data_IF_590073285418
#
_entry.id   IF_590073285418
#
_cell.length_a   1.000
_cell.length_b   1.000
_cell.length_c   1.000
_cell.angle_alpha   90.00
_cell.angle_beta   90.00
_cell.angle_gamma   90.00
#
_symmetry.space_group_name_H-M   'P 1'
#
loop_
_entity.id
_entity.type
_entity.pdbx_description
1 polymer ?
#
# COMPACT_ATOMS: atom_id res chain seq x y z
N UNK A 1 -6.89 17.87 -27.44
CA UNK A 1 -6.18 17.69 -26.11
C UNK A 1 -4.28 17.77 -27.02
N UNK A 2 -4.27 18.98 -27.31
CA UNK A 2 -3.01 19.35 -27.86
C UNK A 2 -2.20 19.98 -27.11
N UNK A 3 -2.02 19.10 -26.05
CA UNK A 3 -0.73 19.16 -24.83
C UNK A 3 0.97 19.79 -25.18
N UNK A 4 1.04 19.09 -26.50
CA UNK A 4 2.69 19.04 -26.98
C UNK A 4 2.74 20.50 -27.90
N UNK A 5 3.93 21.07 -27.60
CA UNK A 5 3.87 22.59 -28.74
C UNK A 5 5.02 21.57 -29.50
N UNK A 6 5.95 20.07 -29.18
CA UNK A 6 6.74 20.11 -29.97
C UNK A 6 6.30 18.08 -29.84
N UNK A 7 6.61 17.48 -31.21
CA UNK A 7 6.52 16.10 -30.68
C UNK A 7 7.44 15.39 -31.49
N UNK A 8 8.15 15.81 -31.88
CA UNK A 8 9.86 15.27 -32.07
C UNK A 8 10.67 16.59 -32.22
N UNK A 9 11.75 16.08 -31.64
CA UNK A 9 12.87 16.93 -31.47
C UNK A 9 14.50 16.29 -32.15
N UNK A 10 14.89 16.43 -33.34
CA UNK A 10 16.27 15.95 -33.37
C UNK A 10 17.42 16.34 -32.69
N UNK A 11 18.82 15.81 -33.28
CA UNK A 11 20.06 16.16 -32.72
C UNK A 11 20.20 16.37 -30.70
N UNK A 12 19.08 15.48 -30.62
CA UNK A 12 19.19 15.65 -28.76
C UNK A 12 20.52 14.79 -28.59
N UNK A 13 21.33 15.34 -27.40
CA UNK A 13 22.54 14.73 -26.66
C UNK A 13 21.82 14.04 -25.45
N UNK A 14 21.53 12.40 -25.28
CA UNK A 14 21.47 11.93 -24.01
C UNK A 14 22.34 11.24 -23.59
N UNK A 15 22.22 11.85 -21.94
CA UNK A 15 23.38 11.28 -21.15
C UNK A 15 22.72 10.40 -20.15
N UNK A 16 23.61 9.13 -20.52
CA UNK A 16 23.01 8.15 -19.15
C UNK A 16 24.14 7.71 -18.41
N UNK A 17 24.64 7.80 -17.36
CA UNK A 17 25.74 7.37 -16.45
C UNK A 17 26.80 8.14 -17.16
N UNK A 18 28.39 7.36 -17.54
CA UNK A 18 29.12 7.62 -18.37
C UNK A 18 28.59 7.78 -19.80
N UNK A 19 27.51 7.09 -20.76
CA UNK A 19 27.59 6.96 -21.69
C UNK A 19 26.55 8.11 -22.33
N UNK A 20 27.35 8.70 -23.56
CA UNK A 20 26.51 9.85 -24.26
C UNK A 20 26.09 9.24 -25.48
N UNK A 21 25.14 9.34 -26.20
CA UNK A 21 24.40 9.18 -27.27
C UNK A 21 23.77 10.43 -27.74
N UNK A 22 23.41 11.10 -29.44
CA UNK A 22 22.91 11.58 -30.16
C UNK A 22 21.75 10.80 -30.81
N UNK A 23 20.47 11.12 -30.71
CA UNK A 23 19.40 11.25 -31.36
C UNK A 23 18.18 11.97 -31.76
N UNK A 24 16.98 11.29 -32.03
CA UNK A 24 15.88 11.95 -32.24
C UNK A 24 14.98 11.72 -31.15
N UNK A 25 14.83 13.16 -29.95
CA UNK A 25 13.71 12.43 -29.16
C UNK A 25 11.97 12.94 -29.72
N UNK A 26 11.38 11.64 -29.84
CA UNK A 26 9.88 11.99 -29.51
C UNK A 26 9.14 12.08 -28.33
N UNK A 27 8.23 13.15 -28.37
CA UNK A 27 6.81 13.27 -27.15
C UNK A 27 5.88 12.27 -27.60
N UNK A 28 5.45 12.18 -26.75
CA UNK A 28 3.79 11.10 -26.98
C UNK A 28 3.03 11.83 -26.12
N UNK A 29 1.37 11.42 -26.32
CA UNK A 29 0.69 11.62 -25.06
C UNK A 29 0.64 10.96 -23.95
N UNK A 30 1.49 10.03 -23.81
CA UNK A 30 2.37 9.59 -22.22
C UNK A 30 3.30 8.65 -21.81
N UNK A 31 4.14 8.79 -22.76
CA UNK A 31 5.55 8.48 -22.93
C UNK A 31 6.34 9.64 -23.49
N UNK A 32 7.38 9.60 -23.53
CA UNK A 32 9.06 9.90 -24.18
C UNK A 32 9.52 8.96 -24.53
N UNK A 33 10.15 9.29 -25.99
CA UNK A 33 10.81 7.97 -26.79
C UNK A 33 11.93 8.66 -27.35
N UNK A 34 13.44 8.24 -27.14
CA UNK A 34 14.63 8.37 -27.61
C UNK A 34 15.49 7.58 -28.30
N UNK A 35 15.04 7.24 -29.88
CA UNK A 35 15.88 7.17 -30.62
C UNK A 35 17.19 7.20 -31.21
N UNK A 36 18.21 6.52 -30.58
CA UNK A 36 19.94 6.93 -30.96
C UNK A 36 19.94 6.65 -32.30
N UNK A 37 21.02 7.94 -32.95
CA UNK A 37 21.54 7.91 -34.68
C UNK A 37 22.11 6.90 -34.83
N UNK A 38 22.77 5.89 -34.52
CA UNK A 38 23.70 4.98 -34.40
C UNK A 38 22.85 3.40 -34.20
N UNK A 39 21.57 3.41 -34.82
CA UNK A 39 20.82 2.59 -34.63
C UNK A 39 20.44 1.66 -33.06
N UNK A 40 21.26 2.30 -32.06
CA UNK A 40 21.04 1.67 -30.69
C UNK A 40 19.78 1.47 -30.45
N UNK A 41 19.85 1.18 -28.71
CA UNK A 41 18.36 0.34 -28.43
C UNK A 41 17.75 1.97 -27.86
N UNK A 42 16.34 1.58 -28.48
CA UNK A 42 15.15 2.93 -28.28
C UNK A 42 15.34 2.40 -26.74
N UNK A 43 14.71 3.85 -26.10
CA UNK A 43 14.69 4.39 -24.66
C UNK A 43 13.59 5.31 -24.31
N UNK A 44 12.35 4.25 -24.12
CA UNK A 44 11.39 4.59 -23.88
C UNK A 44 11.07 5.00 -21.96
N UNK A 45 10.49 6.20 -21.93
CA UNK A 45 10.17 6.80 -20.51
C UNK A 45 8.60 7.20 -20.47
N UNK A 46 7.75 6.09 -19.64
CA UNK A 46 6.55 6.71 -19.05
C UNK A 46 6.26 7.99 -18.47
N UNK A 47 5.33 8.84 -18.88
CA UNK A 47 5.62 10.13 -17.51
C UNK A 47 5.28 9.93 -16.40
N UNK A 48 4.25 8.97 -16.10
CA UNK A 48 4.22 8.44 -14.68
C UNK A 48 5.89 7.86 -13.85
N UNK A 49 6.71 7.78 -14.52
CA UNK A 49 7.74 7.49 -14.17
C UNK A 49 9.23 8.74 -13.60
N UNK A 50 8.46 9.63 -14.38
CA UNK A 50 9.14 10.76 -14.18
C UNK A 50 8.92 11.91 -12.57
N UNK A 51 9.78 12.01 -12.16
CA UNK A 51 9.88 11.98 -10.73
C UNK A 51 9.91 13.91 -10.46
N UNK A 52 11.01 14.25 -11.67
CA UNK A 52 11.48 15.82 -11.62
C UNK A 52 11.85 15.85 -12.97
N UNK A 53 11.56 17.35 -13.42
CA UNK A 53 12.30 17.82 -14.79
C UNK A 53 12.52 18.93 -14.21
N UNK A 54 14.09 19.11 -14.91
CA UNK A 54 14.60 20.33 -14.61
C UNK A 54 15.31 21.17 -15.67
N UNK A 55 15.21 22.43 -15.79
CA UNK A 55 15.62 23.02 -16.81
C UNK A 55 17.34 23.69 -16.57
N UNK A 56 18.47 23.07 -16.81
CA UNK A 56 19.82 23.50 -16.92
C UNK A 56 19.56 24.93 -17.58
N UNK A 57 20.80 26.07 -17.26
CA UNK A 57 20.36 27.52 -17.75
C UNK A 57 21.63 26.99 -18.75
N UNK A 58 21.07 27.74 -19.85
CA UNK A 58 21.41 27.85 -21.52
C UNK A 58 22.85 27.89 -20.90
N UNK A 59 23.56 27.36 -21.79
CA UNK A 59 25.32 28.07 -22.19
C UNK A 59 25.64 28.86 -23.05
N UNK A 60 26.65 29.31 -23.43
CA UNK A 60 27.21 30.16 -24.19
C UNK A 60 26.81 30.37 -25.52
N UNK A 61 26.01 29.25 -25.69
CA UNK A 61 25.59 28.99 -27.45
C UNK A 61 23.82 29.31 -27.68
N UNK A 62 23.75 30.46 -26.17
CA UNK A 62 22.00 30.42 -26.50
C UNK A 62 21.18 29.27 -25.72
N UNK A 63 19.79 30.07 -25.77
CA UNK A 63 18.74 28.76 -25.48
C UNK A 63 18.00 28.13 -26.81
N UNK A 64 18.49 27.14 -26.72
CA UNK A 64 17.49 26.10 -27.79
C UNK A 64 15.86 26.07 -27.32
N UNK A 65 15.18 26.73 -28.72
CA UNK A 65 13.56 27.28 -29.01
C UNK A 65 12.89 25.65 -28.57
N UNK A 66 13.27 24.87 -29.03
CA UNK A 66 13.16 23.26 -29.21
C UNK A 66 12.99 22.88 -27.74
N UNK A 67 13.85 23.12 -26.47
CA UNK A 67 13.94 22.72 -25.45
C UNK A 67 13.39 23.64 -24.91
N UNK A 68 13.26 24.47 -24.41
CA UNK A 68 11.86 25.59 -24.39
C UNK A 68 10.46 24.83 -24.34
N UNK A 69 10.21 24.19 -25.38
CA UNK A 69 8.87 23.60 -25.88
C UNK A 69 8.94 21.98 -25.33
N UNK A 70 10.17 21.54 -25.30
CA UNK A 70 9.85 19.82 -24.96
C UNK A 70 9.62 20.50 -23.17
N UNK A 71 9.95 21.33 -22.63
CA UNK A 71 9.86 21.35 -21.24
C UNK A 71 8.67 22.18 -20.98
N UNK A 72 8.15 23.24 -21.48
CA UNK A 72 7.04 23.04 -21.42
C UNK A 72 5.19 21.61 -21.67
N UNK A 73 5.95 21.42 -23.15
CA UNK A 73 5.04 20.43 -23.12
C UNK A 73 4.96 19.27 -21.66
N UNK A 74 6.54 18.58 -21.18
CA UNK A 74 6.56 17.86 -20.29
C UNK A 74 5.80 18.68 -18.72
N UNK A 75 6.28 19.64 -18.73
CA UNK A 75 5.68 20.22 -17.64
C UNK A 75 3.98 20.52 -17.29
N UNK A 76 3.32 20.48 -18.53
CA UNK A 76 2.01 20.12 -18.39
C UNK A 76 1.80 19.12 -18.71
N UNK A 77 2.51 18.03 -19.08
CA UNK A 77 1.97 16.50 -18.88
C UNK A 77 2.06 15.66 -17.15
N UNK A 78 3.43 16.54 -17.08
CA UNK A 78 3.70 15.75 -15.91
C UNK A 78 2.94 16.65 -14.88
N UNK A 79 2.66 17.71 -14.30
CA UNK A 79 1.70 18.23 -13.72
C UNK A 79 0.24 18.12 -14.04
N UNK A 80 -0.37 17.05 -13.79
CA UNK A 80 -1.96 17.09 -13.79
C UNK A 80 -3.12 17.94 -12.61
N UNK A 81 -3.30 18.18 -12.56
CA UNK A 81 -4.43 19.14 -11.71
C UNK A 81 -5.61 17.76 -11.83
N UNK A 82 -6.31 16.95 -12.43
CA UNK A 82 -7.14 16.19 -11.75
C UNK A 82 -6.64 14.47 -12.24
N UNK A 83 -7.56 13.41 -12.00
CA UNK A 83 -7.37 12.39 -12.32
C UNK A 83 -7.59 11.58 -13.53
N UNK A 84 -8.55 12.73 -14.55
CA UNK A 84 -8.76 12.47 -15.40
C UNK A 84 -8.05 12.84 -16.84
N UNK A 85 -6.99 13.53 -16.45
CA UNK A 85 -5.72 13.96 -16.99
C UNK A 85 -4.86 12.50 -17.45
N UNK A 86 -5.07 11.17 -16.36
CA UNK A 86 -4.20 10.66 -16.60
C UNK A 86 -4.55 9.71 -17.71
N UNK A 87 -3.62 9.26 -18.39
CA UNK A 87 -3.59 8.02 -19.38
C UNK A 87 -4.79 7.29 -19.44
N UNK A 88 -5.15 6.27 -18.22
CA UNK A 88 -5.54 5.31 -18.32
C UNK A 88 -7.32 5.88 -18.57
N UNK A 89 -7.41 7.49 -18.47
CA UNK A 89 -9.34 8.11 -18.92
C UNK A 89 -9.37 8.30 -20.43
N UNK A 90 -8.01 7.70 -21.17
CA UNK A 90 -8.45 8.37 -22.75
C UNK A 90 -7.30 7.32 -23.69
N UNK A 91 -6.64 6.01 -22.77
CA UNK A 91 -6.43 5.08 -23.25
C UNK A 91 -7.35 4.18 -24.46
N UNK A 92 -7.20 4.01 -25.96
CA UNK A 92 -7.92 3.58 -26.36
C UNK A 92 -7.01 2.56 -27.39
N UNK A 93 -7.13 1.01 -26.96
CA UNK A 93 -6.70 -0.15 -27.35
C UNK A 93 -6.13 0.26 -29.17
N UNK A 94 -5.32 -0.01 -29.45
CA UNK A 94 -5.29 -0.45 -31.08
C UNK A 94 -5.59 -1.69 -31.23
N UNK A 95 -6.19 -2.82 -30.80
CA UNK A 95 -6.57 -3.84 -30.85
C UNK A 95 -7.43 -4.32 -29.71
N UNK A 96 -8.71 -4.97 -29.97
CA UNK A 96 -9.71 -5.27 -29.35
C UNK A 96 -9.32 -5.86 -28.26
N UNK A 97 -9.47 -5.75 -26.88
CA UNK A 97 -8.99 -6.79 -25.43
C UNK A 97 -9.83 -7.88 -26.37
N UNK A 98 -8.87 -9.86 -25.93
CA UNK A 98 -9.16 -10.61 -25.50
C UNK A 98 -10.46 -10.81 -24.61
N UNK A 99 -10.41 -10.17 -23.19
CA UNK A 99 -11.45 -10.05 -22.43
C UNK A 99 -12.23 -8.75 -21.89
N UNK A 100 -13.30 -8.77 -21.46
CA UNK A 100 -13.85 -7.80 -20.87
C UNK A 100 -14.58 -7.87 -19.30
N UNK A 101 -13.69 -9.08 -18.64
CA UNK A 101 -13.85 -9.25 -17.31
C UNK A 101 -13.19 -8.69 -16.54
N UNK A 102 -12.42 -7.98 -16.81
CA UNK A 102 -11.28 -6.80 -16.11
C UNK A 102 -11.84 -6.43 -14.64
N UNK A 103 -12.83 -5.43 -14.80
CA UNK A 103 -13.49 -4.89 -13.50
C UNK A 103 -14.38 -5.99 -12.77
N UNK A 104 -14.86 -7.06 -13.35
CA UNK A 104 -15.72 -7.84 -12.97
C UNK A 104 -15.00 -9.01 -12.42
N UNK A 105 -13.69 -8.87 -12.39
CA UNK A 105 -12.17 -10.42 -11.72
C UNK A 105 -12.72 -10.30 -10.27
N UNK A 106 -12.60 -9.30 -9.74
CA UNK A 106 -12.97 -9.43 -8.00
C UNK A 106 -14.32 -8.99 -7.75
N UNK A 107 -15.35 -10.28 -6.75
CA UNK A 107 -16.44 -10.04 -6.40
C UNK A 107 -16.51 -9.81 -5.06
N UNK A 108 -16.55 -9.12 -3.98
CA UNK A 108 -16.26 -9.52 -2.58
C UNK A 108 -16.93 -10.73 -2.38
N UNK A 109 -18.43 -10.64 -2.41
CA UNK A 109 -19.57 -11.71 -1.77
C UNK A 109 -19.01 -13.05 -2.24
N UNK A 110 -18.65 -13.41 -3.44
CA UNK A 110 -17.79 -14.17 -3.91
C UNK A 110 -16.80 -15.05 -3.20
N UNK A 111 -16.05 -13.91 -3.23
CA UNK A 111 -14.27 -14.08 -2.33
C UNK A 111 -14.68 -14.71 -0.84
N UNK A 112 -15.52 -13.77 -0.04
CA UNK A 112 -15.64 -14.45 1.20
C UNK A 112 -16.50 -15.81 1.24
N UNK A 113 -17.14 -16.04 0.39
CA UNK A 113 -18.17 -17.22 0.59
C UNK A 113 -17.52 -18.44 0.16
N UNK A 114 -16.19 -18.08 -1.03
CA UNK A 114 -15.19 -19.24 -1.46
C UNK A 114 -14.32 -19.38 -0.07
N UNK A 115 -14.06 -18.66 1.09
CA UNK A 115 -13.69 -18.46 1.87
C UNK A 115 -14.06 -19.76 3.28
N UNK A 116 -15.95 -19.29 3.30
CA UNK A 116 -16.53 -20.62 4.22
C UNK A 116 -17.69 -19.39 4.75
N UNK A 117 -17.50 -18.14 4.27
CA UNK A 117 -18.56 -17.70 5.33
C UNK A 117 -20.22 -17.58 4.44
N UNK A 118 -20.95 -18.47 5.66
CA UNK A 118 -22.56 -18.34 4.83
C UNK A 118 -22.41 -19.76 4.41
N UNK A 119 -21.07 -20.57 4.39
CA UNK A 119 -21.08 -21.75 3.54
C UNK A 119 -20.78 -23.19 4.69
N UNK A 120 -19.75 -22.34 5.23
CA UNK A 120 -19.11 -23.56 6.06
C UNK A 120 -19.02 -23.41 7.44
N UNK A 121 -19.59 -21.42 7.74
CA UNK A 121 -19.37 -21.03 9.28
C UNK A 121 -20.68 -19.97 8.78
N UNK A 122 -21.81 -19.79 9.78
CA UNK A 122 -21.99 -18.59 10.34
C UNK A 122 -21.88 -17.38 11.29
N UNK A 123 -20.83 -17.77 11.85
CA UNK A 123 -19.99 -17.18 12.64
C UNK A 123 -19.92 -15.62 12.00
N UNK A 124 -19.95 -15.36 10.93
CA UNK A 124 -19.62 -14.22 10.37
C UNK A 124 -20.75 -13.54 9.19
N UNK A 125 -20.93 -12.36 9.02
CA UNK A 125 -22.05 -11.92 8.64
C UNK A 125 -20.91 -10.42 7.42
N UNK A 126 -22.14 -10.55 6.18
CA UNK A 126 -21.66 -9.13 5.77
C UNK A 126 -22.01 -8.27 6.30
N UNK A 127 -22.09 -6.83 6.66
CA UNK A 127 -22.77 -5.62 6.90
C UNK A 127 -22.52 -4.45 5.86
N UNK A 128 -24.08 -4.14 5.72
CA UNK A 128 -23.88 -3.22 5.12
C UNK A 128 -23.93 -1.51 5.26
N UNK A 129 -22.72 -1.91 6.59
CA UNK A 129 -23.05 -0.02 7.34
C UNK A 129 -22.11 1.27 6.45
N UNK A 130 -21.32 0.82 5.49
CA UNK A 130 -20.43 1.22 4.72
C UNK A 130 -20.60 0.67 3.41
N UNK A 131 -21.95 0.72 2.51
CA UNK A 131 -22.50 0.67 1.32
C UNK A 131 -22.17 1.99 0.37
N UNK A 132 -22.80 3.20 0.88
CA UNK A 132 -22.48 4.18 0.67
C UNK A 132 -21.17 5.08 1.05
N UNK A 133 -20.08 3.90 1.55
CA UNK A 133 -18.51 4.69 1.95
C UNK A 133 -19.17 5.79 3.50
N UNK A 134 -19.84 5.90 3.83
CA UNK A 134 -20.22 7.44 4.93
C UNK A 134 -19.45 6.80 5.76
N UNK A 135 -19.56 5.28 6.47
CA UNK A 135 -19.03 4.96 8.07
C UNK A 135 -17.73 4.68 7.91
N UNK A 136 -16.82 4.65 6.84
CA UNK A 136 -15.69 4.11 6.60
C UNK A 136 -14.94 4.67 5.42
N UNK A 137 -14.85 6.00 4.72
CA UNK A 137 -14.73 6.16 3.34
C UNK A 137 -13.76 5.37 2.32
N UNK A 138 -12.76 4.81 3.50
CA UNK A 138 -11.39 4.43 2.79
C UNK A 138 -11.59 2.49 3.38
N UNK A 139 -12.57 2.33 3.99
CA UNK A 139 -12.90 0.52 3.28
C UNK A 139 -13.79 -0.16 1.76
N UNK A 140 -14.06 -0.90 2.05
CA UNK A 140 -14.87 -1.47 0.82
C UNK A 140 -16.54 -1.24 1.11
N UNK A 141 -17.25 -1.03 0.27
CA UNK A 141 -18.49 -1.21 0.91
C UNK A 141 -19.20 -1.92 1.47
N UNK A 142 -18.76 -3.71 1.31
CA UNK A 142 -18.96 -4.67 1.88
C UNK A 142 -18.01 -4.93 3.12
N UNK A 143 -18.22 -5.04 4.43
CA UNK A 143 -17.59 -5.24 5.48
C UNK A 143 -18.02 -6.69 5.93
N UNK A 144 -17.11 -7.55 6.33
CA UNK A 144 -17.11 -8.72 7.46
C UNK A 144 -16.86 -8.54 8.44
N UNK A 145 -17.74 -8.81 9.78
CA UNK A 145 -17.98 -9.13 11.14
C UNK A 145 -18.40 -9.71 11.57
N UNK A 146 -18.17 -10.30 12.83
CA UNK A 146 -19.17 -11.60 13.46
C UNK A 146 -20.61 -11.01 13.78
N UNK A 147 -21.18 -12.80 13.24
CA UNK A 147 -22.86 -12.34 13.35
C UNK A 147 -23.31 -11.84 14.31
N UNK A 148 -22.45 -11.96 15.43
CA UNK A 148 -23.46 -11.34 16.86
C UNK A 148 -22.96 -9.88 16.98
N UNK A 149 -22.23 -9.03 16.50
CA UNK A 149 -22.13 -8.07 16.10
C UNK A 149 -23.09 -7.35 15.19
N UNK A 150 -23.37 -6.10 15.74
CA UNK A 150 -25.10 -5.50 14.71
C UNK A 150 -24.45 -4.20 14.64
N UNK A 151 -24.97 -3.49 13.41
CA UNK A 151 -24.19 -2.71 12.84
C UNK A 151 -24.02 -1.45 13.57
N UNK A 152 -25.51 -1.20 14.76
CA UNK A 152 -25.05 -0.13 15.90
C UNK A 152 -24.31 -0.23 16.77
N UNK A 153 -23.67 -1.68 17.10
CA UNK A 153 -22.18 -1.30 17.65
C UNK A 153 -21.12 -1.13 17.11
N UNK A 154 -21.37 -1.26 15.66
CA UNK A 154 -19.78 -0.60 15.09
C UNK A 154 -20.04 0.45 14.64
N UNK A 155 -21.17 1.54 15.01
CA UNK A 155 -21.21 2.95 14.91
C UNK A 155 -20.41 3.52 16.14
N UNK A 156 -20.45 2.69 17.23
CA UNK A 156 -19.53 3.16 18.23
C UNK A 156 -18.51 2.96 18.33
N UNK A 157 -17.85 1.53 17.24
CA UNK A 157 -16.87 1.15 17.88
C UNK A 157 -15.73 1.67 16.52
N UNK A 158 -16.50 2.68 15.41
CA UNK A 158 -15.98 3.51 14.68
C UNK A 158 -15.51 4.54 15.47
N UNK A 159 -16.04 4.77 16.17
CA UNK A 159 -15.83 6.72 16.68
C UNK A 159 -14.12 5.94 17.69
N UNK A 160 -14.27 4.84 18.27
CA UNK A 160 -13.08 4.55 18.92
C UNK A 160 -11.66 3.57 17.67
N UNK A 161 -11.72 3.59 16.71
CA UNK A 161 -10.93 3.14 15.58
C UNK A 161 -10.67 4.83 14.65
N UNK A 162 -8.88 4.18 14.58
CA UNK A 162 -8.92 5.40 13.36
C UNK A 162 -9.31 5.80 12.12
N UNK A 163 -10.33 6.77 11.93
CA UNK A 163 -10.70 7.02 10.57
C UNK A 163 -11.92 5.91 10.28
N UNK A 164 -12.23 5.27 11.49
CA UNK A 164 -13.39 4.22 11.17
C UNK A 164 -13.38 3.02 10.82
N UNK A 165 -11.56 3.06 10.56
CA UNK A 165 -11.53 1.21 10.28
C UNK A 165 -11.32 0.50 11.22
N UNK A 166 -12.49 0.08 11.86
CA UNK A 166 -12.90 -1.22 12.66
C UNK A 166 -12.06 -2.51 12.31
N UNK A 167 -12.41 -3.03 13.25
CA UNK A 167 -11.63 -5.19 12.99
C UNK A 167 -12.74 -5.76 12.26
N UNK A 168 -12.30 -5.91 10.72
CA UNK A 168 -13.24 -6.29 9.49
C UNK A 168 -12.20 -7.93 9.31
N UNK A 169 -12.83 -8.80 8.64
CA UNK A 169 -12.38 -9.91 7.87
C UNK A 169 -11.39 -9.53 6.53
N UNK A 170 -10.31 -10.26 6.84
CA UNK A 170 -9.73 -10.33 5.62
C UNK A 170 -9.44 -11.72 5.13
N UNK A 171 -9.16 -12.66 5.30
CA UNK A 171 -8.88 -14.21 5.45
C UNK A 171 -9.53 -15.04 6.28
N UNK A 172 -10.01 -16.11 6.36
CA UNK A 172 -10.70 -17.15 7.02
C UNK A 172 -10.11 -18.26 6.59
N UNK A 173 -9.33 -19.02 7.44
CA UNK A 173 -8.62 -20.46 7.15
C UNK A 173 -10.02 -21.52 6.90
N UNK A 174 -9.64 -22.22 5.38
CA UNK A 174 -10.62 -23.24 5.67
C UNK A 174 -11.04 -24.66 5.93
N UNK A 175 -10.23 -24.50 6.66
CA UNK A 175 -10.18 -26.00 7.55
C UNK A 175 -10.31 -25.73 9.36
N UNK A 176 -9.77 -24.95 9.95
CA UNK A 176 -9.69 -24.60 11.50
C UNK A 176 -10.62 -23.56 11.94
N UNK A 177 -10.95 -22.65 10.63
CA UNK A 177 -11.80 -21.54 11.04
C UNK A 177 -10.87 -20.21 11.87
N UNK A 178 -9.83 -20.30 11.55
CA UNK A 178 -8.93 -19.32 12.43
C UNK A 178 -9.26 -17.97 11.30
N UNK A 179 -9.76 -16.62 11.79
CA UNK A 179 -9.12 -15.78 11.17
C UNK A 179 -8.36 -14.51 11.21
N UNK A 180 -7.89 -14.04 10.18
CA UNK A 180 -7.23 -12.92 9.59
C UNK A 180 -7.67 -11.73 9.72
N UNK A 181 -8.14 -10.76 11.03
CA UNK A 181 -8.67 -9.46 11.00
C UNK A 181 -7.79 -8.15 10.57
N UNK A 182 -8.06 -7.17 10.20
CA UNK A 182 -7.29 -5.93 9.80
C UNK A 182 -8.28 -4.52 10.75
N UNK A 183 -7.88 -3.69 10.92
CA UNK A 183 -8.03 -2.80 11.32
C UNK A 183 -6.60 -1.25 11.53
N UNK A 184 -7.66 -0.23 12.33
CA UNK A 184 -6.21 0.88 12.02
C UNK A 184 -6.13 0.93 13.92
N UNK A 185 -5.36 1.71 14.30
CA UNK A 185 -5.18 1.53 15.56
C UNK A 185 -6.15 2.23 16.48
N UNK A 186 -6.49 1.75 17.81
CA UNK A 186 -7.81 2.26 18.87
C UNK A 186 -7.03 3.74 19.15
N UNK A 187 -8.41 4.63 19.51
CA UNK A 187 -8.48 5.55 20.24
C UNK A 187 -8.43 5.72 21.56
N UNK A 188 -7.15 5.20 22.24
CA UNK A 188 -6.73 4.99 23.59
C UNK A 188 -6.19 6.41 24.50
N UNK A 189 -5.29 7.22 23.89
CA UNK A 189 -4.93 8.72 24.14
C UNK A 189 -4.01 8.16 25.43
N UNK A 190 -3.42 9.59 26.27
CA UNK A 190 -2.89 9.71 27.54
C UNK A 190 -4.02 9.22 28.65
N UNK A 191 -5.60 9.38 28.36
CA UNK A 191 -6.80 9.07 29.49
C UNK A 191 -6.97 7.62 29.43
N UNK A 192 -6.61 6.94 29.07
CA UNK A 192 -6.62 5.46 28.82
C UNK A 192 -8.48 5.27 28.46
N UNK A 193 -9.12 5.70 27.13
CA UNK A 193 -9.95 5.39 27.08
C UNK A 193 -10.16 4.49 26.40
N UNK A 194 -11.26 4.14 26.52
CA UNK A 194 -12.15 2.28 26.26
C UNK A 194 -13.62 2.24 25.72
N UNK A 195 -13.55 1.52 24.79
CA UNK A 195 -14.64 1.07 23.95
C UNK A 195 -15.18 -0.23 24.62
N UNK A 196 -16.07 -0.55 25.09
CA UNK A 196 -16.96 -1.70 25.14
C UNK A 196 -17.68 -2.53 24.09
N UNK A 197 -17.55 -1.82 23.34
CA UNK A 197 -18.20 -1.83 22.17
C UNK A 197 -16.93 -2.70 21.26
N UNK A 198 -15.64 -1.94 21.02
CA UNK A 198 -14.74 -2.56 20.20
C UNK A 198 -13.93 -3.90 20.89
N UNK A 199 -14.08 -3.95 22.34
CA UNK A 199 -13.97 -4.94 23.34
C UNK A 199 -14.72 -5.95 22.81
N UNK A 200 -15.94 -6.04 22.90
CA UNK A 200 -16.83 -7.46 22.26
C UNK A 200 -16.64 -7.60 20.63
N UNK A 201 -16.02 -6.58 19.98
CA UNK A 201 -16.04 -6.78 18.86
C UNK A 201 -14.91 -7.66 18.12
N UNK A 202 -13.90 -7.40 19.13
CA UNK A 202 -12.47 -7.90 19.48
C UNK A 202 -12.65 -9.83 19.76
N UNK A 203 -13.48 -9.71 21.01
CA UNK A 203 -14.06 -11.32 21.68
C UNK A 203 -14.73 -11.83 20.89
N UNK A 204 -15.53 -11.38 19.71
CA UNK A 204 -16.82 -12.56 18.78
C UNK A 204 -15.61 -12.25 18.00
N UNK A 205 -14.44 -12.04 17.39
CA UNK A 205 -13.58 -12.22 16.31
C UNK A 205 -12.86 -13.20 16.96
N UNK A 206 -12.33 -13.44 17.81
CA UNK A 206 -11.15 -14.14 18.93
C UNK A 206 -12.07 -15.59 19.47
N UNK A 207 -13.11 -15.37 19.11
CA UNK A 207 -14.34 -16.96 19.90
C UNK A 207 -15.09 -17.26 18.10
N UNK A 208 -14.53 -16.86 17.34
CA UNK A 208 -15.73 -17.47 16.15
C UNK A 208 -14.85 -18.40 15.28
N UNK A 209 -13.94 -19.21 16.02
CA UNK A 209 -13.12 -20.26 15.20
C UNK A 209 -13.75 -21.64 15.82
N UNK A 210 -13.35 -22.50 15.27
CA UNK A 210 -13.67 -23.95 16.17
C UNK A 210 -12.76 -24.65 17.21
N UNK A 211 -11.77 -24.03 17.43
CA UNK A 211 -10.86 -24.75 18.68
C UNK A 211 -10.52 -23.32 19.50
N UNK A 212 -10.52 -23.90 20.92
CA UNK A 212 -9.55 -23.45 21.90
C UNK A 212 -8.18 -24.19 22.04
N UNK A 213 -7.44 -24.35 21.40
CA UNK A 213 -5.93 -25.37 21.89
C UNK A 213 -5.55 -24.67 22.83
N UNK A 214 -5.43 -25.60 23.97
CA UNK A 214 -4.76 -25.44 25.12
C UNK A 214 -3.43 -24.85 25.13
N UNK A 215 -2.78 -23.71 25.92
CA UNK A 215 -1.55 -23.67 25.48
C UNK A 215 -1.45 -22.33 24.40
N UNK A 216 -1.86 -22.17 23.43
CA UNK A 216 -1.95 -20.84 22.74
C UNK A 216 -3.11 -19.94 22.37
N UNK A 217 -2.47 -18.72 22.06
CA UNK A 217 -3.25 -17.57 22.34
C UNK A 217 -3.43 -16.91 20.89
N UNK A 218 -4.81 -15.94 20.59
CA UNK A 218 -4.95 -15.29 19.61
C UNK A 218 -3.83 -14.06 19.74
N UNK A 219 -3.59 -13.36 18.41
CA UNK A 219 -2.68 -12.26 18.88
C UNK A 219 -3.29 -11.23 17.94
N UNK A 220 -3.17 -10.00 18.67
CA UNK A 220 -2.96 -8.23 18.56
C UNK A 220 -1.82 -7.99 17.67
N UNK A 221 -1.56 -8.00 16.46
CA UNK A 221 -0.63 -7.32 16.18
C UNK A 221 -0.31 -5.76 15.79
N UNK A 222 0.53 -5.10 16.38
CA UNK A 222 0.82 -3.80 16.07
C UNK A 222 2.38 -3.78 15.10
N UNK A 223 1.93 -3.48 13.46
CA UNK A 223 2.86 -3.12 13.07
C UNK A 223 4.02 -2.49 13.12
N UNK A 224 3.96 -1.54 13.86
CA UNK A 224 4.81 -0.27 14.63
C UNK A 224 5.92 -1.04 15.23
N UNK A 225 7.06 -0.42 15.59
CA UNK A 225 7.63 -0.42 16.61
C UNK A 225 7.29 0.23 17.82
N UNK A 226 7.08 -0.79 19.49
CA UNK A 226 7.30 -0.09 19.94
C UNK A 226 7.10 1.57 20.51
N UNK A 227 8.17 1.88 20.39
CA UNK A 227 8.11 3.47 20.63
C UNK A 227 7.57 4.32 19.76
N UNK A 228 7.37 4.37 18.11
CA UNK A 228 5.99 4.46 17.27
C UNK A 228 4.36 4.60 17.85
N UNK A 229 4.18 3.02 18.61
CA UNK A 229 3.02 3.02 19.38
C UNK A 229 2.91 3.48 20.35
N UNK A 230 4.08 4.20 21.30
CA UNK A 230 3.85 5.03 22.31
C UNK A 230 3.72 6.13 21.87
N UNK A 231 4.40 7.03 20.85
CA UNK A 231 4.35 7.90 20.66
C UNK A 231 2.99 8.33 19.64
N UNK A 232 2.37 7.58 19.68
CA UNK A 232 0.72 7.61 19.14
C UNK A 232 -0.26 7.80 20.42
N UNK A 233 0.27 7.46 20.97
CA UNK A 233 -0.66 7.18 22.37
C UNK A 233 -0.67 8.27 23.05
N UNK A 234 0.65 9.12 23.17
CA UNK A 234 0.57 10.18 23.49
C UNK A 234 -0.66 11.66 22.72
N UNK A 235 -0.44 11.17 21.65
CA UNK A 235 -1.53 11.99 20.54
C UNK A 235 -2.66 11.70 20.44
N UNK A 236 -3.26 10.78 21.48
CA UNK A 236 -4.51 10.33 21.04
C UNK A 236 -5.03 8.87 21.14
N UNK A 237 -4.22 8.40 20.28
CA UNK A 237 -4.14 7.03 19.49
C UNK A 237 -3.76 5.95 20.65
N UNK A 238 -2.83 4.79 20.13
CA UNK A 238 -2.43 3.84 21.14
C UNK A 238 -2.11 2.35 20.56
N UNK A 239 -2.35 1.54 21.53
CA UNK A 239 -2.66 0.24 21.21
C UNK A 239 -3.53 -0.19 22.37
N UNK A 240 -3.89 -1.57 21.94
CA UNK A 240 -4.98 -2.66 23.27
C UNK A 240 -4.58 -2.78 24.08
N UNK A 241 -5.02 -2.64 25.79
CA UNK A 241 -4.29 -3.33 26.89
C UNK A 241 -4.70 -4.97 26.74
N UNK A 242 -3.99 -5.00 27.37
CA UNK A 242 -4.20 -7.25 27.72
C UNK A 242 -5.28 -7.15 28.88
N UNK A 243 -5.29 -6.16 30.22
CA UNK A 243 -7.00 -6.23 31.24
C UNK A 243 -8.15 -5.87 30.93
N UNK A 244 -8.02 -5.49 29.15
CA UNK A 244 -9.38 -5.09 28.62
C UNK A 244 -9.56 -6.01 27.41
N UNK A 245 -8.54 -6.25 26.75
CA UNK A 245 -9.03 -7.32 25.86
C UNK A 245 -7.83 -8.70 25.83
N UNK A 246 -8.49 -9.62 26.61
CA UNK A 246 -8.70 -10.74 27.64
C UNK A 246 -8.23 -12.03 25.91
N UNK A 247 -7.80 -13.00 26.64
CA UNK A 247 -7.25 -13.89 26.15
C UNK A 247 -6.40 -14.09 24.71
N UNK A 248 -5.74 -12.38 24.17
CA UNK A 248 -4.90 -12.60 23.42
C UNK A 248 -3.53 -11.90 24.03
N UNK A 249 -2.61 -12.21 23.28
CA UNK A 249 -0.91 -11.28 23.49
C UNK A 249 -0.85 -9.95 22.08
N UNK A 250 -0.50 -9.49 22.57
CA UNK A 250 0.11 -8.12 22.12
C UNK A 250 1.14 -8.33 21.51
N UNK A 251 1.61 -8.26 20.08
CA UNK A 251 3.13 -7.99 19.37
C UNK A 251 2.89 -7.15 18.48
N UNK A 252 4.86 -6.45 18.76
CA UNK A 252 4.73 -5.35 17.56
C UNK A 252 5.90 -5.99 16.71
N UNK A 253 5.84 -5.56 15.77
CA UNK A 253 6.69 -5.94 14.67
C UNK A 253 8.10 -5.54 14.29
N UNK A 254 8.07 -3.79 14.80
CA UNK A 254 9.07 -3.24 14.54
C UNK A 254 8.94 -2.81 13.27
N UNK A 255 7.74 -2.95 12.47
CA UNK A 255 8.23 -2.48 10.90
C UNK A 255 7.88 -0.75 10.92
N UNK A 256 9.08 0.04 10.54
CA UNK A 256 9.03 1.16 10.32
C UNK A 256 8.24 1.97 9.22
N UNK A 257 7.70 3.39 10.01
CA UNK A 257 7.09 3.95 9.26
C UNK A 257 7.31 4.42 7.54
N UNK A 258 6.50 5.08 7.26
CA UNK A 258 6.87 5.54 5.24
C UNK A 258 8.09 6.67 5.22
N UNK A 259 8.25 7.42 5.87
CA UNK A 259 9.52 8.23 5.98
C UNK A 259 10.89 7.75 6.24
N UNK A 260 10.73 6.43 7.06
CA UNK A 260 12.05 5.90 6.99
C UNK A 260 12.33 4.86 6.04
N UNK A 261 11.56 4.65 5.59
CA UNK A 261 11.53 3.15 4.43
C UNK A 261 11.60 4.11 3.35
N UNK A 262 11.15 5.52 2.81
CA UNK A 262 11.60 5.86 1.68
C UNK A 262 12.84 6.34 2.21
N UNK A 263 13.41 7.13 3.05
CA UNK A 263 14.92 7.28 3.31
C UNK A 263 15.71 6.10 2.57
N UNK A 264 15.04 4.66 3.39
CA UNK A 264 15.91 3.76 2.57
C UNK A 264 16.10 3.30 1.36
N UNK A 265 14.97 3.48 0.80
CA UNK A 265 14.88 3.33 -0.65
C UNK A 265 16.19 4.18 -1.74
N UNK A 266 15.89 5.70 -1.01
CA UNK A 266 16.74 6.84 -1.56
C UNK A 266 18.30 6.39 -1.03
N UNK A 267 19.04 5.80 -0.26
CA UNK A 267 19.93 5.16 0.07
C UNK A 267 20.23 4.21 -0.55
N UNK A 268 19.66 3.38 -0.97
CA UNK A 268 19.46 2.31 -1.90
C UNK A 268 20.14 2.70 -3.24
N UNK A 269 19.28 3.74 -3.79
CA UNK A 269 19.24 4.32 -4.75
C UNK A 269 20.61 4.84 -5.85
N UNK A 270 21.01 5.34 -3.88
CA UNK A 270 22.26 6.43 -4.07
C UNK A 270 23.24 5.11 -4.21
N UNK A 271 23.42 3.86 -3.54
CA UNK A 271 24.41 3.03 -2.95
C UNK A 271 24.27 2.09 -4.94
N UNK A 272 23.05 2.21 -5.78
CA UNK A 272 22.75 1.48 -6.91
C UNK A 272 24.03 2.59 -7.73
N UNK A 273 23.66 3.81 -7.40
CA UNK A 273 24.08 4.85 -8.41
C UNK A 273 25.75 5.22 -8.31
N UNK A 274 26.17 4.78 -7.07
CA UNK A 274 27.69 4.78 -6.99
C UNK A 274 28.20 3.71 -7.83
N UNK A 275 28.08 2.53 -8.27
CA UNK A 275 29.15 1.58 -8.66
C UNK A 275 28.39 1.66 -10.13
N UNK A 276 29.37 1.53 -11.25
CA UNK A 276 29.31 1.72 -12.47
C UNK A 276 28.60 0.15 -13.25
N UNK A 277 29.22 -0.84 -12.57
CA UNK A 277 28.81 -2.05 -13.54
C UNK A 277 29.47 -3.43 -11.99
N UNK A 278 28.41 -4.76 -11.54
CA UNK A 278 28.68 -5.17 -10.57
C UNK A 278 27.54 -5.17 -9.54
N UNK A 279 27.77 -6.07 -8.26
CA UNK A 279 27.28 -6.26 -6.93
C UNK A 279 27.36 -4.85 -6.06
N UNK A 280 26.76 -4.34 -5.76
CA UNK A 280 26.54 -3.24 -4.74
C UNK A 280 27.63 -3.60 -3.58
N UNK A 281 28.28 -2.69 -3.06
CA UNK A 281 29.23 -3.42 -1.87
C UNK A 281 28.56 -3.14 -0.69
N UNK A 282 28.22 -4.58 0.17
CA UNK A 282 27.79 -5.14 0.96
C UNK A 282 27.59 -4.18 2.26
N UNK A 283 28.92 -3.11 2.21
CA UNK A 283 28.48 -2.37 3.16
C UNK A 283 27.42 -1.20 2.96
N UNK A 284 27.58 -0.63 1.56
CA UNK A 284 26.67 0.57 1.56
C UNK A 284 24.91 -0.30 1.42
N UNK A 285 25.00 -1.44 1.22
CA UNK A 285 23.64 -2.37 1.22
C UNK A 285 23.03 -2.29 2.45
N UNK A 286 23.81 -2.44 3.58
CA UNK A 286 23.76 -2.64 4.73
C UNK A 286 23.64 -0.86 5.58
N UNK A 287 23.81 -0.44 4.97
CA UNK A 287 23.61 1.11 5.72
C UNK A 287 22.68 1.54 4.98
N UNK A 288 22.00 0.92 3.86
CA UNK A 288 20.10 1.74 3.08
C UNK A 288 19.42 1.11 4.51
N UNK A 289 19.82 -0.37 4.95
CA UNK A 289 18.36 -0.83 6.11
C UNK A 289 17.51 -1.35 5.05
N UNK A 290 17.41 -1.24 3.77
CA UNK A 290 16.68 -1.76 3.09
C UNK A 290 15.88 -3.07 3.31
N UNK A 291 17.23 -4.38 3.28
CA UNK A 291 17.39 -5.52 3.47
C UNK A 291 16.53 -6.10 5.18
N UNK A 292 16.58 -5.02 6.17
CA UNK A 292 16.29 -5.28 7.05
C UNK A 292 14.64 -4.90 7.15
N UNK A 293 14.73 -4.31 6.56
CA UNK A 293 12.69 -3.87 6.19
C UNK A 293 12.17 -5.12 5.97
N UNK A 294 12.40 -5.15 4.65
CA UNK A 294 12.04 -7.00 4.01
C UNK A 294 12.10 -7.41 4.86
N UNK A 295 13.48 -8.06 5.76
CA UNK A 295 13.21 -9.20 6.92
C UNK A 295 12.45 -9.11 8.03
N UNK A 296 12.05 -7.70 8.40
CA UNK A 296 11.34 -7.42 9.57
C UNK A 296 9.61 -7.73 9.02
N UNK A 297 9.33 -7.44 7.73
CA UNK A 297 7.80 -7.49 7.36
C UNK A 297 7.93 -9.07 6.97
N UNK A 298 8.69 -9.79 6.39
CA UNK A 298 8.78 -11.33 6.04
C UNK A 298 8.52 -12.11 8.03
N UNK A 299 9.54 -11.77 8.86
CA UNK A 299 9.37 -12.39 10.09
C UNK A 299 7.86 -12.44 10.49
N UNK A 300 7.67 -10.83 10.90
CA UNK A 300 6.27 -10.03 11.05
C UNK A 300 5.21 -11.48 10.32
N UNK A 301 4.91 -11.65 8.67
CA UNK A 301 4.48 -12.44 8.00
C UNK A 301 4.26 -13.61 8.20
N UNK A 302 5.29 -14.36 8.70
CA UNK A 302 5.52 -15.76 9.13
C UNK A 302 5.35 -16.46 10.48
N UNK A 303 5.19 -15.19 11.28
CA UNK A 303 4.51 -15.51 12.85
C UNK A 303 2.64 -15.41 12.55
N UNK A 304 2.45 -14.62 11.75
CA UNK A 304 1.00 -14.29 11.40
C UNK A 304 0.48 -15.72 10.54
N UNK A 305 0.85 -16.30 10.00
CA UNK A 305 0.62 -17.61 8.94
C UNK A 305 0.79 -18.83 9.97
N UNK A 306 1.82 -18.68 10.69
CA UNK A 306 2.17 -19.97 12.14
C UNK A 306 1.02 -19.82 12.61
N UNK A 307 0.40 -18.33 13.35
CA UNK A 307 -0.68 -18.61 14.20
C UNK A 307 -1.92 -19.37 13.94
N UNK A 308 -2.11 -18.67 12.69
CA UNK A 308 -3.39 -19.29 11.60
C UNK A 308 -3.19 -20.91 11.21
N UNK A 309 -2.03 -20.64 10.91
CA UNK A 309 -2.51 -22.44 10.39
C UNK A 309 -1.71 -23.95 11.28
N UNK A 310 -0.93 -23.19 11.86
CA UNK A 310 -0.37 -24.58 12.66
C UNK A 310 -0.87 -24.61 14.57
N UNK A 311 -1.52 -23.25 14.81
CA UNK A 311 -2.26 -23.04 15.84
C UNK A 311 -3.66 -22.81 16.06
N UNK A 312 -4.13 -22.03 14.81
CA UNK A 312 -5.67 -22.06 14.87
C UNK A 312 -6.09 -21.06 15.56
N UNK A 313 -5.17 -19.82 15.99
CA UNK A 313 -5.38 -19.17 16.40
C UNK A 313 -5.82 -18.03 15.44
N UNK A 314 -6.95 -17.10 15.89
CA UNK A 314 -7.28 -15.93 15.61
C UNK A 314 -5.91 -14.48 15.48
N UNK A 315 -6.10 -13.63 14.39
CA UNK A 315 -5.06 -12.73 14.94
C UNK A 315 -5.40 -11.27 13.93
N UNK A 316 -5.55 -10.46 15.09
CA UNK A 316 -5.53 -8.64 14.51
C UNK A 316 -5.14 -8.40 13.92
N UNK A 317 -4.78 -7.58 12.75
CA UNK A 317 -3.45 -6.80 12.60
C UNK A 317 -3.82 -5.20 12.29
N UNK A 318 -3.09 -4.31 12.69
CA UNK A 318 -2.98 -2.96 12.66
C UNK A 318 -2.12 -2.24 12.51
N UNK A 319 -1.85 -0.80 12.19
CA UNK A 319 -0.89 -0.03 12.62
C UNK A 319 -1.54 1.66 12.62
N UNK A 320 -1.24 2.64 11.89
CA UNK A 320 -1.31 3.85 12.50
C UNK A 320 -2.99 3.79 11.98
#
# INVERSE_FOLDING_TARGET
MDHLRITKVQDVRLEKGKTVSTGTLHLLAHHLLFCPDNGGQEIWVTYSTIHTIDRKVPDIHGACPDALDVYASLQKLLNISSVEQLYAFYYTPEKPFTSNVGWNLYDPQSEFTRLGVGTKTTNWRFSTINENYEFCPTYPRVLLVPSRISDNVLKYTGKFRSKARIPALSYLHRTNMASLTRSAQPLVGLKQNRSIQDEKLVEYIFTSGQSEQLGTQNLIIDARPTANAMAQMALGAGTESVDNYRGCKIVYLGIDNIHVVRESLNKLVDAMNSVESGPIPRALMDKSGWLKHIRNILDGTLQIVQNLHLHGNHVLVHCR
#
